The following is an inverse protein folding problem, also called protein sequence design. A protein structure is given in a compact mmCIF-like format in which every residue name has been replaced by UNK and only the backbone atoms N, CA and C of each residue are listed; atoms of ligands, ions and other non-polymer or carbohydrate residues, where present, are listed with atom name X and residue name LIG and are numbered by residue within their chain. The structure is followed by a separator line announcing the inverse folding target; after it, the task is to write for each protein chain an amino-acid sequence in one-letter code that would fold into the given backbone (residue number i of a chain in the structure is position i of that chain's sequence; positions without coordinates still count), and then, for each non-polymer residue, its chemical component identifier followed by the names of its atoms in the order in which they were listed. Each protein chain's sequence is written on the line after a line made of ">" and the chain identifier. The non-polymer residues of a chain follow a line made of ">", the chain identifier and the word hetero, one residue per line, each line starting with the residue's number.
data_IF_658338038967
#
_entry.id   IF_658338038967
#
_cell.length_a   1.000
_cell.length_b   1.000
_cell.length_c   1.000
_cell.angle_alpha   90.00
_cell.angle_beta   90.00
_cell.angle_gamma   90.00
#
_symmetry.space_group_name_H-M   'P 1'
#
loop_
_entity.id
_entity.type
_entity.pdbx_description
1 polymer ?
#
# COMPACT_ATOMS: atom_id res chain seq x y z
N UNK A 1 -17.40 15.22 -60.06
CA UNK A 1 -18.51 17.34 -59.73
C UNK A 1 -18.46 16.40 -58.25
N UNK A 2 -17.27 17.56 -57.75
CA UNK A 2 -17.25 18.08 -56.10
C UNK A 2 -18.22 17.94 -55.25
N UNK A 3 -18.53 17.21 -54.17
CA UNK A 3 -20.13 17.94 -53.29
C UNK A 3 -19.16 17.47 -51.84
N UNK A 4 -19.12 18.50 -50.75
CA UNK A 4 -18.32 18.05 -49.43
C UNK A 4 -19.60 17.61 -48.74
N UNK A 5 -18.88 16.75 -47.96
CA UNK A 5 -19.21 16.59 -46.35
C UNK A 5 -18.30 16.75 -45.22
N UNK A 6 -18.70 17.24 -43.79
CA UNK A 6 -17.79 18.01 -42.96
C UNK A 6 -17.39 16.91 -42.11
N UNK A 7 -16.14 16.92 -42.10
CA UNK A 7 -15.37 16.28 -40.50
C UNK A 7 -15.23 16.85 -39.36
N UNK A 8 -16.48 15.89 -38.27
CA UNK A 8 -16.90 15.82 -37.00
C UNK A 8 -15.48 15.20 -36.45
N UNK A 9 -14.91 15.91 -35.57
CA UNK A 9 -14.41 15.70 -34.38
C UNK A 9 -14.81 14.86 -33.82
N UNK A 10 -14.73 13.83 -33.62
CA UNK A 10 -14.65 12.95 -32.53
C UNK A 10 -13.88 13.06 -31.51
N UNK A 11 -14.25 13.36 -30.05
CA UNK A 11 -13.34 13.26 -28.77
C UNK A 11 -13.38 12.09 -28.07
N UNK A 12 -12.11 11.17 -28.15
CA UNK A 12 -11.39 9.85 -27.56
C UNK A 12 -11.15 10.21 -25.95
N UNK A 13 -11.76 9.94 -25.46
CA UNK A 13 -12.24 9.32 -24.31
C UNK A 13 -11.76 8.12 -23.69
N UNK A 14 -10.74 8.55 -22.97
CA UNK A 14 -8.87 7.83 -22.15
C UNK A 14 -9.42 7.01 -21.28
N UNK A 15 -10.60 6.09 -21.20
CA UNK A 15 -10.46 5.01 -20.35
C UNK A 15 -9.51 4.19 -19.56
N UNK A 16 -9.68 4.12 -18.08
CA UNK A 16 -8.61 3.21 -17.59
C UNK A 16 -8.62 2.14 -18.59
N UNK A 17 -6.99 1.88 -18.77
CA UNK A 17 -6.92 0.85 -19.65
C UNK A 17 -6.39 -0.87 -18.59
N UNK A 18 -7.12 -1.52 -19.01
CA UNK A 18 -7.37 -3.08 -18.44
C UNK A 18 -6.21 -3.70 -19.96
N UNK A 19 -5.15 -3.87 -19.20
CA UNK A 19 -4.20 -4.63 -19.74
C UNK A 19 -4.44 -6.19 -19.67
N UNK A 20 -4.90 -6.94 -20.27
CA UNK A 20 -5.08 -8.76 -20.65
C UNK A 20 -3.95 -9.03 -20.74
N UNK A 21 -3.47 -9.83 -20.27
CA UNK A 21 -2.56 -11.29 -20.03
C UNK A 21 -3.55 -12.29 -20.45
N UNK A 22 -3.02 -13.32 -21.29
CA UNK A 22 -3.60 -14.91 -21.33
C UNK A 22 -4.34 -15.80 -20.55
N UNK A 23 -3.73 -15.80 -19.15
CA UNK A 23 -3.60 -16.24 -17.91
C UNK A 23 -3.92 -15.28 -17.16
N UNK A 24 -4.25 -14.22 -16.70
CA UNK A 24 -5.03 -13.35 -16.03
C UNK A 24 -5.70 -12.60 -16.11
N UNK A 25 -6.53 -11.98 -15.31
CA UNK A 25 -7.95 -11.16 -16.46
C UNK A 25 -7.45 -9.43 -15.97
N UNK A 26 -6.87 -9.50 -14.21
CA UNK A 26 -6.76 -8.27 -14.40
C UNK A 26 -5.93 -7.83 -13.29
N UNK A 27 -4.75 -6.56 -13.51
CA UNK A 27 -3.43 -6.53 -12.85
C UNK A 27 -4.30 -4.65 -11.96
N UNK A 28 -4.05 -4.67 -10.94
CA UNK A 28 -4.72 -3.22 -9.99
C UNK A 28 -3.49 -2.82 -9.23
N UNK A 29 -2.65 -2.20 -9.24
CA UNK A 29 -1.63 -1.45 -8.43
C UNK A 29 -2.36 0.00 -7.42
N UNK A 30 -2.34 -0.25 -6.72
CA UNK A 30 -1.99 1.18 -5.54
C UNK A 30 -1.67 1.34 -4.18
N UNK A 31 -0.87 2.24 -3.36
CA UNK A 31 -0.29 2.56 -2.56
C UNK A 31 -1.02 2.06 -0.80
N UNK A 32 0.03 2.11 -0.06
CA UNK A 32 -0.07 1.70 1.00
C UNK A 32 -0.15 2.78 2.45
N UNK A 33 -0.66 1.92 3.59
CA UNK A 33 -1.03 2.83 4.61
C UNK A 33 -0.67 1.74 6.11
N UNK A 34 0.12 2.28 7.41
CA UNK A 34 0.38 1.31 8.52
C UNK A 34 -0.69 0.97 10.05
N UNK A 35 -0.63 0.44 10.30
CA UNK A 35 -1.62 -0.33 11.32
C UNK A 35 -0.46 -0.39 13.09
N UNK A 36 -1.04 -0.54 14.19
CA UNK A 36 -0.83 -0.15 15.17
C UNK A 36 0.02 -1.63 15.71
N UNK A 37 1.43 -1.13 16.60
CA UNK A 37 2.32 -1.72 17.97
C UNK A 37 2.06 -3.06 17.98
N UNK A 38 3.29 -3.99 17.96
CA UNK A 38 3.55 -4.66 18.90
C UNK A 38 4.51 -4.53 19.96
N UNK A 39 4.59 -5.03 21.58
CA UNK A 39 5.75 -4.78 22.09
C UNK A 39 6.81 -5.74 22.21
N UNK A 40 7.91 -5.82 22.87
CA UNK A 40 9.19 -5.88 22.80
C UNK A 40 9.26 -7.51 23.13
N UNK A 41 9.94 -8.30 22.58
CA UNK A 41 11.37 -9.31 22.54
C UNK A 41 12.28 -8.84 21.71
N UNK A 42 13.36 -9.24 22.19
CA UNK A 42 14.83 -9.16 21.22
C UNK A 42 14.82 -8.82 19.51
N UNK A 43 15.52 -7.99 19.32
CA UNK A 43 15.38 -7.32 18.08
C UNK A 43 15.12 -8.20 16.87
N UNK A 44 14.24 -7.71 15.64
CA UNK A 44 14.22 -8.52 14.72
C UNK A 44 15.13 -9.40 14.20
N UNK A 45 15.58 -10.77 14.02
CA UNK A 45 16.69 -11.50 13.14
C UNK A 45 16.37 -10.98 12.10
N UNK A 46 17.29 -11.23 11.07
CA UNK A 46 16.95 -11.35 9.32
C UNK A 46 16.93 -12.78 9.34
N UNK A 47 15.79 -13.00 8.20
CA UNK A 47 15.62 -14.50 8.03
C UNK A 47 16.34 -15.35 7.49
N UNK A 48 16.64 -16.23 7.57
CA UNK A 48 17.97 -17.08 7.62
C UNK A 48 17.57 -17.70 6.14
N UNK A 49 17.07 -17.83 5.58
CA UNK A 49 16.27 -18.54 4.34
C UNK A 49 16.41 -17.28 3.47
N UNK A 50 16.96 -16.04 3.14
CA UNK A 50 16.75 -14.83 2.83
C UNK A 50 18.57 -14.39 2.69
N UNK A 51 18.31 -14.54 1.18
CA UNK A 51 19.74 -13.94 1.14
C UNK A 51 20.45 -12.53 1.78
N UNK A 52 21.17 -12.43 2.24
CA UNK A 52 21.96 -11.09 2.73
C UNK A 52 21.93 -10.28 1.56
N UNK A 53 21.46 -9.24 1.51
CA UNK A 53 21.55 -8.25 0.50
C UNK A 53 23.36 -7.73 0.46
N UNK A 54 23.70 -7.01 -0.47
CA UNK A 54 25.13 -6.04 -0.16
C UNK A 54 24.80 -4.96 0.08
N UNK A 55 25.06 -4.32 1.12
CA UNK A 55 24.66 -3.20 2.20
C UNK A 55 25.40 -1.75 1.64
N UNK A 56 26.70 -2.24 0.52
CA UNK A 56 27.37 -1.07 0.14
C UNK A 56 26.38 -0.18 -0.77
N UNK A 57 26.36 1.29 0.01
CA UNK A 57 25.67 2.01 -0.71
C UNK A 57 26.44 3.42 -0.82
N UNK A 58 27.54 4.05 -2.07
CA UNK A 58 28.04 4.67 -1.90
C UNK A 58 27.48 6.21 -2.32
N UNK A 59 26.46 6.17 -2.80
CA UNK A 59 25.60 7.95 -2.90
C UNK A 59 25.56 8.19 -1.41
N UNK A 60 25.26 9.61 -1.46
CA UNK A 60 24.47 10.18 -1.03
C UNK A 60 23.48 10.98 -0.07
N UNK A 61 22.64 9.20 -0.03
CA UNK A 61 21.35 9.45 -0.13
C UNK A 61 20.61 9.86 1.49
N UNK A 62 19.53 10.53 0.70
CA UNK A 62 18.52 10.96 1.95
C UNK A 62 17.00 10.83 1.91
N UNK A 63 16.47 9.97 2.10
CA UNK A 63 15.03 9.73 1.20
C UNK A 63 14.30 9.32 2.60
N UNK A 64 13.27 10.66 2.71
CA UNK A 64 11.99 10.65 3.52
C UNK A 64 10.64 10.34 3.24
N UNK A 65 10.07 9.43 3.87
CA UNK A 65 8.23 9.44 4.23
C UNK A 65 8.27 10.49 5.47
N UNK A 66 7.06 11.43 4.83
CA UNK A 66 6.77 12.55 5.76
C UNK A 66 5.11 12.14 6.52
N UNK A 67 4.74 12.20 7.54
CA UNK A 67 3.35 12.32 7.86
C UNK A 67 2.77 13.02 8.73
N UNK A 68 3.71 14.32 9.16
CA UNK A 68 3.50 15.29 9.55
C UNK A 68 3.42 16.59 9.18
N UNK A 69 2.52 17.66 8.98
CA UNK A 69 2.50 18.74 8.50
C UNK A 69 3.38 19.70 8.65
N UNK A 70 4.02 19.40 9.64
CA UNK A 70 5.27 20.37 10.11
C UNK A 70 6.51 20.18 10.47
N UNK A 71 6.99 19.03 9.73
CA UNK A 71 7.89 18.00 9.66
C UNK A 71 8.82 19.02 8.52
N UNK A 72 9.94 19.01 8.76
CA UNK A 72 11.17 19.80 8.03
C UNK A 72 12.32 18.59 7.54
N UNK A 73 12.95 18.55 6.91
CA UNK A 73 14.16 17.85 6.34
C UNK A 73 15.12 19.12 7.29
N UNK A 74 16.41 18.30 7.89
CA UNK A 74 17.13 18.70 7.93
C UNK A 74 18.17 19.37 6.97
N UNK A 75 18.50 21.04 7.09
CA UNK A 75 18.98 22.00 6.17
C UNK A 75 20.37 21.19 6.22
N UNK A 76 21.20 20.82 7.02
CA UNK A 76 22.65 20.38 7.00
C UNK A 76 22.38 18.78 6.43
N UNK A 77 21.51 18.01 5.77
CA UNK A 77 21.14 16.47 5.55
C UNK A 77 21.28 16.85 4.28
N UNK A 78 20.26 17.88 3.93
CA UNK A 78 19.43 18.35 2.07
C UNK A 78 21.39 18.58 1.58
N UNK A 79 21.87 19.67 2.18
CA UNK A 79 23.06 19.70 1.35
C UNK A 79 24.31 19.11 1.24
N UNK A 80 23.97 18.03 1.91
CA UNK A 80 25.35 17.14 1.87
C UNK A 80 25.00 15.97 1.08
N UNK A 81 23.25 16.00 0.85
CA UNK A 81 22.60 14.98 0.10
C UNK A 81 23.20 15.10 -1.23
N UNK A 82 23.40 13.90 -2.29
CA UNK A 82 23.89 13.89 -3.50
C UNK A 82 22.25 13.82 -4.41
N UNK A 83 21.18 12.49 -3.51
CA UNK A 83 19.63 12.14 -3.90
C UNK A 83 19.22 12.47 -2.69
N UNK A 84 18.02 13.44 -2.82
CA UNK A 84 17.39 13.76 -1.90
C UNK A 84 15.90 13.60 -2.47
N UNK A 85 15.17 13.13 -1.33
CA UNK A 85 13.17 12.43 -1.77
C UNK A 85 12.09 12.35 -0.38
N UNK A 86 11.54 13.22 -0.86
CA UNK A 86 10.27 12.92 -0.11
C UNK A 86 9.12 12.23 -0.37
N UNK A 87 8.57 10.91 0.04
CA UNK A 87 6.75 10.52 0.06
C UNK A 87 5.98 11.38 1.25
N UNK A 88 5.30 12.06 1.11
CA UNK A 88 3.99 12.67 1.77
C UNK A 88 2.86 12.65 1.09
N UNK A 89 2.01 13.02 2.08
CA UNK A 89 0.45 13.04 1.64
C UNK A 89 -0.09 13.98 0.81
N UNK A 90 -1.01 13.80 0.08
CA UNK A 90 -1.70 14.46 -0.84
C UNK A 90 -2.81 15.83 -0.38
N UNK A 91 -2.55 15.68 1.09
CA UNK A 91 -3.56 16.60 1.86
C UNK A 91 -3.72 18.06 1.87
N UNK A 92 -4.28 19.24 1.66
CA UNK A 92 -4.15 20.93 1.66
C UNK A 92 -3.26 21.09 3.23
N UNK A 93 -3.21 20.48 3.88
CA UNK A 93 -2.44 20.51 5.08
C UNK A 93 -1.17 20.42 4.61
N UNK A 94 -0.49 19.75 3.87
CA UNK A 94 0.82 19.39 3.13
C UNK A 94 1.48 20.62 2.56
N UNK A 95 0.60 21.57 2.18
CA UNK A 95 0.68 22.67 0.98
C UNK A 95 1.96 23.21 1.08
N UNK A 96 1.87 23.82 2.64
CA UNK A 96 3.11 24.14 3.10
C UNK A 96 4.46 23.88 2.92
N UNK A 97 4.58 22.01 3.06
CA UNK A 97 5.48 21.32 3.32
C UNK A 97 6.10 21.38 1.62
N UNK A 98 5.07 21.23 1.03
CA UNK A 98 5.24 20.95 -0.75
C UNK A 98 6.29 22.22 -1.27
N UNK A 99 5.03 23.31 -0.56
CA UNK A 99 6.38 24.78 -0.92
C UNK A 99 7.30 24.79 -0.70
N UNK A 100 8.03 24.56 0.20
CA UNK A 100 8.94 24.63 1.16
C UNK A 100 9.82 23.60 0.49
N UNK A 101 9.49 22.19 0.14
CA UNK A 101 10.40 21.31 -0.90
C UNK A 101 11.03 22.16 -2.41
N UNK A 102 9.75 22.24 -2.76
CA UNK A 102 9.88 22.78 -4.23
C UNK A 102 10.83 24.12 -4.33
N UNK A 103 11.07 24.89 -3.28
CA UNK A 103 11.85 26.67 -3.08
C UNK A 103 13.05 25.86 -2.84
N UNK A 104 13.33 24.68 -2.55
CA UNK A 104 14.68 23.97 -2.36
C UNK A 104 14.71 22.49 -3.53
N UNK A 105 14.05 22.60 -4.36
CA UNK A 105 14.85 21.94 -5.48
C UNK A 105 14.37 20.16 -5.14
N UNK A 106 14.10 19.92 -3.78
CA UNK A 106 13.66 18.58 -3.39
C UNK A 106 12.60 17.83 -3.90
N UNK A 107 13.03 16.66 -5.11
CA UNK A 107 11.66 16.14 -5.81
C UNK A 107 11.10 15.18 -4.59
N UNK A 108 9.69 15.66 -4.55
CA UNK A 108 8.90 14.66 -3.90
C UNK A 108 7.49 14.30 -4.98
N UNK A 109 7.16 13.04 -4.36
CA UNK A 109 5.77 12.13 -4.75
C UNK A 109 4.78 12.41 -3.57
N UNK A 110 3.27 12.36 -4.24
CA UNK A 110 2.32 12.25 -3.46
C UNK A 110 1.44 11.31 -3.42
N UNK A 111 1.05 10.60 -1.95
CA UNK A 111 -0.51 9.67 -2.15
C UNK A 111 -0.96 10.50 -1.36
N UNK A 112 -2.49 10.29 -1.21
CA UNK A 112 -3.34 10.76 -0.60
C UNK A 112 -3.82 9.87 0.28
N UNK A 113 -3.38 8.89 0.53
CA UNK A 113 -3.07 7.38 1.82
C UNK A 113 -1.86 7.53 2.11
N UNK A 114 -1.30 8.28 2.62
CA UNK A 114 0.01 8.60 3.70
C UNK A 114 -0.03 9.14 4.61
N UNK A 115 0.55 7.06 5.39
CA UNK A 115 0.64 7.57 6.96
C UNK A 115 2.08 7.39 7.74
N UNK A 116 3.16 6.88 6.65
CA UNK A 116 4.29 5.97 6.96
C UNK A 116 5.26 7.15 7.41
N UNK A 117 5.90 7.36 8.15
CA UNK A 117 6.87 8.47 8.62
C UNK A 117 8.14 7.58 8.48
N UNK A 118 9.32 8.14 8.17
CA UNK A 118 10.49 7.55 8.91
C UNK A 118 11.97 8.15 7.59
N UNK A 119 12.87 7.45 7.59
CA UNK A 119 13.80 7.58 6.72
C UNK A 119 14.32 6.76 6.43
N UNK A 120 15.09 6.82 5.24
CA UNK A 120 16.52 6.00 4.64
C UNK A 120 17.54 6.36 3.81
N UNK A 121 18.61 6.34 4.55
CA UNK A 121 20.06 7.25 4.16
C UNK A 121 21.00 6.92 4.48
N UNK A 122 22.16 7.54 3.90
CA UNK A 122 23.58 7.27 4.50
C UNK A 122 24.01 8.52 4.95
N UNK A 123 22.54 10.02 5.13
CA UNK A 123 23.36 10.93 5.79
C UNK A 123 22.15 11.46 6.51
N UNK A 124 23.24 11.31 7.55
CA UNK A 124 22.55 11.87 9.37
C UNK A 124 22.03 13.38 9.35
N UNK A 125 20.97 13.78 10.11
CA UNK A 125 20.40 15.52 10.51
C UNK A 125 22.02 15.92 10.58
N UNK A 126 22.61 16.05 10.76
CA UNK A 126 23.80 16.88 10.81
C UNK A 126 24.85 17.02 9.51
N UNK A 127 24.30 16.28 8.70
CA UNK A 127 24.97 16.32 7.18
C UNK A 127 26.10 15.56 7.13
N UNK A 128 26.74 14.67 8.00
CA UNK A 128 27.67 13.61 8.27
C UNK A 128 27.29 12.14 7.43
N UNK A 129 28.40 12.04 6.54
CA UNK A 129 28.18 10.45 6.13
C UNK A 129 28.11 9.02 7.17
N UNK A 130 26.77 8.09 6.82
CA UNK A 130 26.96 6.96 7.58
C UNK A 130 27.01 5.80 6.94
N UNK A 131 26.75 4.28 7.43
CA UNK A 131 26.21 3.63 6.94
C UNK A 131 24.40 3.92 6.34
N UNK A 132 24.50 2.61 5.15
CA UNK A 132 22.90 2.12 5.39
C UNK A 132 22.28 2.45 6.31
N UNK A 133 21.23 3.33 6.22
CA UNK A 133 20.62 3.31 7.78
C UNK A 133 19.08 3.87 7.29
N UNK A 134 18.16 2.78 8.02
CA UNK A 134 16.46 3.23 7.96
C UNK A 134 16.08 3.70 9.20
N UNK A 135 15.31 4.89 9.71
CA UNK A 135 14.81 5.10 10.68
C UNK A 135 13.23 5.34 10.65
N UNK A 136 12.28 4.82 11.69
CA UNK A 136 11.19 4.70 11.65
C UNK A 136 10.56 6.19 12.20
N UNK A 137 9.35 5.93 12.82
CA UNK A 137 8.73 6.82 13.77
C UNK A 137 9.56 7.33 14.59
N UNK A 138 9.61 8.62 15.51
CA UNK A 138 9.91 9.21 16.56
C UNK A 138 10.06 8.42 17.36
N UNK A 139 11.63 8.01 17.90
CA UNK A 139 11.26 6.55 18.98
C UNK A 139 11.71 5.19 18.38
N UNK A 140 11.89 4.61 17.14
CA UNK A 140 12.40 3.61 16.64
C UNK A 140 13.80 3.93 16.92
N UNK A 141 14.62 2.49 17.10
CA UNK A 141 16.02 2.38 16.94
C UNK A 141 16.05 1.72 15.47
N UNK A 142 16.94 3.02 15.49
CA UNK A 142 17.86 2.63 13.51
C UNK A 142 18.25 1.87 13.41
N UNK A 143 17.71 1.02 12.35
CA UNK A 143 18.54 -0.16 11.84
C UNK A 143 19.44 -0.03 10.31
N UNK A 144 20.19 -0.83 10.66
CA UNK A 144 21.60 -1.03 9.45
C UNK A 144 21.71 -2.28 8.77
N UNK A 145 22.04 -2.65 7.89
CA UNK A 145 22.96 -3.59 6.86
C UNK A 145 21.53 -4.23 6.45
N UNK A 146 20.99 -5.50 6.12
CA UNK A 146 19.98 -6.08 5.45
C UNK A 146 18.53 -5.24 5.55
N UNK A 147 18.66 -4.78 6.66
CA UNK A 147 16.88 -4.32 6.73
C UNK A 147 17.37 -2.63 6.17
N UNK A 148 18.14 -1.98 6.39
CA UNK A 148 17.86 -1.06 5.50
C UNK A 148 18.53 -1.32 4.17
N UNK A 149 19.08 -1.95 3.77
CA UNK A 149 18.86 -2.19 2.05
C UNK A 149 17.27 -2.44 1.72
N UNK A 150 16.81 -3.45 2.35
CA UNK A 150 15.29 -3.83 2.41
C UNK A 150 14.49 -2.30 2.29
N UNK A 151 14.44 -1.73 3.51
CA UNK A 151 13.55 -0.14 2.97
C UNK A 151 14.40 0.86 2.03
N UNK A 152 15.80 0.78 1.57
CA UNK A 152 15.84 1.74 0.57
C UNK A 152 14.98 0.78 -0.84
N UNK A 153 15.62 -0.57 -0.68
CA UNK A 153 14.25 -0.83 -2.38
C UNK A 153 12.78 -1.46 -2.01
N UNK A 154 12.15 -0.75 -1.18
CA UNK A 154 10.91 -0.65 -0.66
C UNK A 154 10.18 0.69 -1.13
N UNK A 155 11.52 1.51 -0.64
CA UNK A 155 11.17 3.23 -0.96
C UNK A 155 11.31 3.35 -2.35
N UNK A 156 12.06 3.15 -2.95
CA UNK A 156 12.39 2.83 -4.44
C UNK A 156 11.25 2.26 -5.21
N UNK A 157 10.42 1.56 -4.92
CA UNK A 157 9.49 0.68 -5.93
C UNK A 157 8.22 1.64 -5.49
N UNK A 158 8.69 1.99 -4.63
CA UNK A 158 7.29 3.38 -3.98
C UNK A 158 7.31 4.17 -4.46
N UNK A 159 8.46 4.84 -4.80
CA UNK A 159 8.55 6.22 -5.34
C UNK A 159 8.69 5.53 -7.07
N UNK A 160 8.80 4.34 -7.26
CA UNK A 160 8.51 4.41 -8.67
C UNK A 160 7.31 4.33 -9.25
N UNK A 161 6.71 3.56 -8.34
CA UNK A 161 4.96 3.94 -8.51
C UNK A 161 4.42 5.32 -8.25
N UNK A 162 4.77 5.94 -7.77
CA UNK A 162 3.64 6.69 -7.79
C UNK A 162 4.27 7.84 -8.82
N UNK A 163 5.47 7.54 -9.74
CA UNK A 163 5.16 8.12 -10.91
C UNK A 163 4.29 7.75 -11.75
N UNK A 164 3.77 6.91 -11.56
CA UNK A 164 2.60 6.60 -12.89
C UNK A 164 1.58 6.13 -12.34
N UNK A 165 0.76 7.27 -11.52
CA UNK A 165 -0.63 7.40 -10.53
C UNK A 165 -1.18 7.83 -12.21
N UNK A 166 -2.14 7.58 -12.88
CA UNK A 166 -3.31 8.48 -13.64
C UNK A 166 -3.74 9.53 -12.89
N UNK A 167 -4.10 10.92 -13.28
CA UNK A 167 -4.96 12.02 -12.71
C UNK A 167 -6.54 11.58 -12.89
N UNK A 168 -7.00 11.36 -12.10
CA UNK A 168 -8.46 10.32 -12.38
C UNK A 168 -9.13 10.94 -10.22
N UNK A 169 -10.69 10.77 -10.56
CA UNK A 169 -11.48 11.51 -9.52
C UNK A 169 -11.37 10.37 -8.47
N UNK A 170 -9.75 10.32 -7.61
CA UNK A 170 -9.78 9.26 -6.97
C UNK A 170 -10.17 9.57 -5.49
N UNK A 171 -11.63 10.55 -5.00
CA UNK A 171 -12.09 10.95 -3.75
C UNK A 171 -13.72 10.67 -3.76
N UNK A 172 -13.95 9.48 -4.49
CA UNK A 172 -14.96 8.94 -3.74
C UNK A 172 -15.42 7.62 -3.19
N UNK A 173 -15.52 7.20 -1.66
CA UNK A 173 -15.74 6.46 -1.17
C UNK A 173 -17.19 6.18 -1.55
N UNK A 174 -17.62 4.91 -2.22
CA UNK A 174 -18.26 3.80 -2.41
C UNK A 174 -18.95 3.19 -1.44
N UNK A 175 -20.35 3.93 -0.68
CA UNK A 175 -21.10 3.04 0.01
C UNK A 175 -21.21 1.73 -0.18
N UNK A 176 -20.82 0.54 1.01
CA UNK A 176 -20.78 -1.16 0.58
C UNK A 176 -22.15 -1.41 -0.15
N UNK A 177 -23.24 -1.13 -0.04
CA UNK A 177 -24.63 -1.53 -0.46
C UNK A 177 -24.44 -1.25 -1.94
N UNK A 178 -24.12 -0.21 -2.29
CA UNK A 178 -24.08 0.39 -3.52
C UNK A 178 -23.10 -0.78 -4.50
N UNK A 179 -22.22 -1.97 -4.12
CA UNK A 179 -21.49 -2.79 -4.98
C UNK A 179 -21.57 -3.91 -4.39
N UNK A 180 -22.15 -4.33 -3.34
CA UNK A 180 -22.59 -6.27 -2.68
C UNK A 180 -23.73 -5.91 -2.38
N UNK A 181 -24.60 -7.26 -2.18
CA UNK A 181 -26.11 -7.65 -1.38
C UNK A 181 -25.46 -7.01 0.31
N UNK A 182 -26.84 -6.21 0.28
CA UNK A 182 -27.26 -5.48 1.67
C UNK A 182 -26.85 -6.34 2.72
N UNK A 183 -26.85 -7.47 2.78
CA UNK A 183 -26.70 -8.13 4.36
C UNK A 183 -25.06 -8.52 3.87
N UNK A 184 -24.43 -8.32 3.19
CA UNK A 184 -23.21 -8.50 3.48
C UNK A 184 -22.59 -7.77 4.05
N UNK A 185 -23.16 -6.21 4.24
CA UNK A 185 -22.47 -4.74 4.40
C UNK A 185 -22.73 -5.05 6.18
N UNK A 186 -23.06 -5.51 6.55
CA UNK A 186 -23.31 -6.31 8.19
C UNK A 186 -21.74 -6.61 8.49
N UNK A 187 -21.22 -7.74 7.33
CA UNK A 187 -20.21 -8.44 7.53
C UNK A 187 -19.09 -7.57 7.10
N UNK A 188 -18.84 -6.65 6.55
CA UNK A 188 -17.75 -6.21 6.34
C UNK A 188 -17.26 -4.87 7.59
N UNK A 189 -15.87 -4.48 7.56
CA UNK A 189 -15.46 -3.58 8.80
C UNK A 189 -16.04 -2.35 8.68
N UNK A 190 -16.38 -1.69 7.16
CA UNK A 190 -16.34 -0.43 7.23
C UNK A 190 -17.88 0.22 6.70
N UNK A 191 -18.62 1.04 6.24
CA UNK A 191 -19.72 1.27 6.01
C UNK A 191 -19.87 1.30 3.95
N UNK A 192 -18.44 1.83 4.02
CA UNK A 192 -18.33 2.03 2.60
C UNK A 192 -16.51 1.59 1.80
N UNK A 193 -16.66 1.91 0.52
CA UNK A 193 -15.27 1.45 0.30
C UNK A 193 -14.32 1.86 -0.33
N UNK A 194 -12.82 2.11 -0.09
CA UNK A 194 -12.11 3.15 -0.82
C UNK A 194 -11.83 3.11 -2.09
N UNK A 195 -11.53 3.34 -3.24
CA UNK A 195 -11.32 3.79 -4.11
C UNK A 195 -10.86 2.75 -5.28
N UNK A 196 -9.64 1.74 -4.38
CA UNK A 196 -9.19 0.60 -4.63
C UNK A 196 -9.79 -0.48 -4.64
N UNK A 197 -10.78 -0.96 -3.19
CA UNK A 197 -11.99 -1.66 -3.34
C UNK A 197 -12.78 -1.22 -3.91
N UNK A 198 -13.46 0.01 -4.73
CA UNK A 198 -14.34 -0.11 -5.44
C UNK A 198 -14.27 -0.27 -7.31
N UNK A 199 -13.28 -0.04 -7.51
CA UNK A 199 -12.48 -0.66 -8.56
C UNK A 199 -12.39 -1.96 -8.39
N UNK A 200 -11.80 -2.88 -7.71
CA UNK A 200 -11.42 -4.18 -7.47
C UNK A 200 -12.78 -5.15 -7.25
N UNK A 201 -14.05 -4.50 -6.12
CA UNK A 201 -14.83 -5.18 -5.88
C UNK A 201 -15.97 -5.89 -7.21
N UNK A 202 -16.75 -4.75 -8.87
CA UNK A 202 -16.86 -5.57 -9.51
C UNK A 202 -16.12 -6.69 -10.30
N UNK A 203 -14.96 -6.71 -10.11
CA UNK A 203 -14.05 -7.69 -11.18
C UNK A 203 -13.84 -9.14 -10.00
N UNK A 204 -14.18 -8.78 -8.95
CA UNK A 204 -14.44 -10.15 -7.60
C UNK A 204 -15.65 -10.35 -7.76
N UNK A 205 -16.39 -10.25 -7.95
CA UNK A 205 -17.98 -10.33 -8.61
C UNK A 205 -18.54 -11.02 -9.51
N UNK A 206 -17.89 -10.42 -10.57
CA UNK A 206 -18.51 -10.38 -11.80
C UNK A 206 -17.48 -11.28 -12.83
N UNK A 207 -16.03 -11.19 -12.14
CA UNK A 207 -15.20 -12.00 -13.31
C UNK A 207 -15.60 -13.56 -13.01
N UNK A 208 -14.55 -14.15 -14.28
CA UNK A 208 -14.89 -15.31 -14.52
C UNK A 208 -13.45 -16.01 -14.38
N UNK A 209 -12.26 -15.79 -13.40
CA UNK A 209 -10.94 -16.28 -13.17
C UNK A 209 -10.05 -15.72 -12.07
N UNK A 210 -9.24 -15.52 -12.14
CA UNK A 210 -8.13 -15.23 -11.13
C UNK A 210 -7.77 -13.84 -11.31
N UNK A 211 -7.84 -13.22 -9.97
CA UNK A 211 -7.91 -11.81 -9.69
C UNK A 211 -6.43 -11.80 -8.79
N UNK A 212 -5.44 -10.26 -9.44
CA UNK A 212 -4.77 -10.21 -8.77
C UNK A 212 -4.20 -8.65 -8.40
N UNK A 213 -4.46 -8.47 -7.30
CA UNK A 213 -4.47 -6.93 -6.60
C UNK A 213 -3.17 -6.58 -5.93
N UNK A 214 -2.52 -5.77 -6.80
CA UNK A 214 -1.06 -5.14 -6.47
C UNK A 214 -1.40 -4.08 -5.47
N UNK A 215 -1.59 -3.45 -4.49
CA UNK A 215 -2.24 -2.63 -3.91
C UNK A 215 -1.04 -2.45 -2.26
N UNK A 216 -0.04 -1.77 -2.40
CA UNK A 216 1.02 -1.74 -1.08
C UNK A 216 0.45 -1.67 0.23
N UNK A 217 0.90 -2.49 1.39
CA UNK A 217 0.27 -2.59 2.43
C UNK A 217 -0.43 -1.86 3.58
N UNK A 218 -1.76 -1.98 3.73
CA UNK A 218 -2.70 -0.54 4.23
C UNK A 218 -3.39 0.17 2.95
N UNK A 219 -3.63 -0.16 1.63
CA UNK A 219 -4.67 0.26 0.92
C UNK A 219 -5.61 -0.15 0.85
N UNK A 220 -6.06 -1.24 2.16
CA UNK A 220 -7.23 -2.03 2.57
C UNK A 220 -7.98 -3.51 1.66
N UNK A 221 -6.55 -4.12 1.28
CA UNK A 221 -6.97 -5.22 0.39
C UNK A 221 -7.68 -6.38 1.75
N UNK A 222 -8.06 -6.10 2.63
CA UNK A 222 -8.52 -7.11 3.27
C UNK A 222 -10.27 -7.02 3.18
N UNK A 223 -10.61 -5.68 2.85
CA UNK A 223 -11.56 -5.81 2.34
C UNK A 223 -12.15 -6.74 1.34
N UNK A 224 -11.40 -6.36 0.05
CA UNK A 224 -11.52 -7.02 -1.28
C UNK A 224 -11.43 -8.72 -1.35
N UNK A 225 -10.45 -9.06 -0.06
CA UNK A 225 -10.44 -10.66 -0.01
C UNK A 225 -11.45 -11.18 0.72
N UNK A 226 -12.26 -10.44 1.98
CA UNK A 226 -13.29 -10.34 2.18
C UNK A 226 -14.84 -11.04 1.56
N UNK A 227 -14.81 -9.62 0.54
CA UNK A 227 -16.23 -9.54 -0.64
C UNK A 227 -15.77 -11.09 -1.41
N UNK A 228 -14.47 -11.29 -1.71
CA UNK A 228 -14.58 -12.75 -2.34
C UNK A 228 -14.31 -14.08 -1.60
N UNK A 229 -14.37 -13.89 -0.49
CA UNK A 229 -14.86 -15.43 0.88
C UNK A 229 -16.41 -15.30 0.54
N UNK A 230 -17.10 -14.18 0.81
CA UNK A 230 -18.48 -13.74 1.24
C UNK A 230 -19.07 -14.82 -0.21
N UNK A 231 -18.66 -14.29 -1.48
CA UNK A 231 -18.88 -14.18 -2.77
C UNK A 231 -19.02 -15.71 -3.23
N UNK A 232 -17.72 -16.17 -2.60
CA UNK A 232 -17.45 -18.11 -2.36
C UNK A 232 -18.43 -18.69 -1.47
N UNK A 233 -19.04 -18.16 -0.46
CA UNK A 233 -19.77 -18.45 0.51
C UNK A 233 -21.51 -18.54 0.04
N UNK A 234 -21.66 -17.69 -0.42
CA UNK A 234 -22.84 -17.52 -1.18
C UNK A 234 -23.63 -18.33 -2.03
N UNK A 235 -21.88 -18.43 -3.17
CA UNK A 235 -22.21 -19.51 -4.12
C UNK A 235 -21.55 -21.30 -3.51
N UNK A 236 -22.28 -21.31 -1.97
CA UNK A 236 -22.22 -22.53 -1.58
C UNK A 236 -21.11 -23.32 -1.14
N UNK A 237 -20.15 -22.08 -1.42
CA UNK A 237 -18.24 -22.81 -1.87
C UNK A 237 -17.73 -22.58 -0.05
N UNK A 238 -16.28 -23.29 0.05
CA UNK A 238 -15.61 -22.83 1.22
C UNK A 238 -14.18 -22.01 0.29
N UNK A 239 -14.16 -21.04 1.44
CA UNK A 239 -12.94 -19.82 1.09
C UNK A 239 -11.69 -20.50 1.84
N UNK A 240 -10.41 -20.38 1.39
CA UNK A 240 -9.41 -20.63 2.32
C UNK A 240 -8.33 -18.82 2.10
N UNK A 241 -8.16 -18.71 3.25
CA UNK A 241 -7.23 -17.31 3.40
C UNK A 241 -6.14 -17.30 3.72
N UNK A 242 -5.16 -17.58 2.39
CA UNK A 242 -3.87 -17.83 3.06
C UNK A 242 -3.13 -16.25 3.21
N UNK A 243 -2.32 -16.19 4.72
CA UNK A 243 -1.45 -14.95 5.30
C UNK A 243 -0.20 -15.37 5.27
N UNK A 244 1.19 -15.01 5.37
CA UNK A 244 2.26 -15.54 5.48
C UNK A 244 3.05 -15.65 6.69
N UNK A 245 2.32 -15.09 7.84
CA UNK A 245 2.55 -14.85 9.18
C UNK A 245 1.66 -14.65 10.19
N UNK A 246 2.00 -15.20 11.35
CA UNK A 246 1.16 -15.92 12.28
C UNK A 246 0.54 -14.33 13.10
N UNK A 247 1.21 -13.08 13.11
CA UNK A 247 0.40 -11.85 13.32
C UNK A 247 -0.72 -11.48 12.51
N UNK A 248 -0.19 -11.28 11.41
CA UNK A 248 -1.35 -11.11 10.12
C UNK A 248 -2.82 -12.03 10.15
N UNK A 249 -2.38 -13.26 10.60
CA UNK A 249 -3.29 -14.61 10.85
C UNK A 249 -4.13 -13.76 12.01
N UNK A 250 -3.69 -13.45 13.26
CA UNK A 250 -4.17 -13.00 14.61
C UNK A 250 -4.81 -11.88 14.49
N UNK A 251 -4.63 -10.90 13.47
CA UNK A 251 -5.44 -9.72 12.83
C UNK A 251 -6.50 -9.99 12.04
N UNK A 252 -6.53 -10.79 10.73
CA UNK A 252 -7.69 -10.95 10.27
C UNK A 252 -8.53 -11.85 10.83
N UNK A 253 -8.28 -12.95 12.35
CA UNK A 253 -9.02 -13.58 12.87
C UNK A 253 -9.60 -12.80 13.87
N UNK A 254 -9.32 -11.47 14.33
CA UNK A 254 -9.87 -10.45 15.12
C UNK A 254 -11.31 -9.88 13.94
N UNK A 255 -10.90 -9.53 12.72
CA UNK A 255 -11.98 -9.06 11.94
C UNK A 255 -13.07 -10.13 11.49
N UNK A 256 -12.78 -11.19 11.78
CA UNK A 256 -13.58 -11.99 11.44
C UNK A 256 -14.15 -12.78 11.96
N UNK A 257 -14.13 -11.85 13.81
CA UNK A 257 -14.88 -12.64 15.09
C UNK A 257 -16.25 -11.69 14.43
N UNK A 258 -16.55 -10.48 14.25
CA UNK A 258 -17.60 -10.36 13.25
C UNK A 258 -18.56 -11.59 12.36
N UNK A 259 -18.35 -11.95 11.74
CA UNK A 259 -18.56 -13.17 10.85
C UNK A 259 -18.78 -14.22 11.86
N UNK A 260 -18.14 -14.98 12.89
CA UNK A 260 -18.58 -15.72 13.47
C UNK A 260 -19.80 -15.18 14.61
N UNK A 261 -19.77 -13.99 14.81
CA UNK A 261 -21.19 -13.46 15.98
C UNK A 261 -22.43 -13.17 14.82
N UNK A 262 -22.41 -13.28 13.50
CA UNK A 262 -23.34 -13.53 12.45
C UNK A 262 -23.74 -14.72 11.74
N UNK A 263 -23.10 -15.94 12.50
CA UNK A 263 -23.36 -17.25 12.41
C UNK A 263 -22.67 -17.45 11.16
N UNK A 264 -21.45 -16.76 10.53
CA UNK A 264 -20.46 -17.37 9.83
C UNK A 264 -19.66 -18.56 10.61
N UNK A 265 -19.50 -19.77 9.81
CA UNK A 265 -18.51 -21.14 10.92
C UNK A 265 -17.43 -20.19 10.09
N UNK A 266 -16.44 -19.51 10.61
CA UNK A 266 -14.69 -19.32 10.45
C UNK A 266 -13.96 -20.18 11.38
N UNK A 267 -13.34 -21.08 10.89
CA UNK A 267 -11.90 -21.48 11.45
C UNK A 267 -10.47 -21.39 11.37
N UNK A 268 -9.79 -21.10 12.50
CA UNK A 268 -8.79 -20.50 12.12
C UNK A 268 -7.21 -21.84 12.12
N UNK A 269 -6.36 -21.95 10.86
CA UNK A 269 -5.30 -23.42 10.97
C UNK A 269 -4.31 -22.48 11.44
N UNK A 270 -3.84 -23.02 12.68
CA UNK A 270 -1.98 -22.87 13.09
C UNK A 270 -1.67 -24.02 12.53
N UNK A 271 -0.42 -24.27 11.68
CA UNK A 271 0.31 -25.15 11.78
C UNK A 271 0.56 -26.04 12.98
N UNK A 272 0.19 -25.98 13.81
CA UNK A 272 0.04 -27.25 14.85
C UNK A 272 -1.34 -27.93 14.85
N UNK A 273 -0.85 -29.02 13.84
CA UNK A 273 -1.95 -30.31 13.72
C UNK A 273 -1.41 -30.83 14.41
N UNK A 274 -1.98 -31.11 15.86
CA UNK A 274 -2.39 -31.96 16.32
C UNK A 274 -3.83 -32.65 16.77
N UNK A 275 -3.94 -33.55 15.82
CA UNK A 275 -5.21 -34.55 15.78
C UNK A 275 -5.77 -34.77 16.90
N UNK A 276 -6.86 -34.62 16.64
CA UNK A 276 -7.87 -35.29 17.64
C UNK A 276 -9.38 -35.75 16.69
N UNK A 277 -9.52 -37.15 16.29
CA UNK A 277 -10.53 -37.89 15.91
C UNK A 277 -11.61 -37.53 16.75
#
# INVERSE_FOLDING_TARGET
>A
MRSDEAGTQGSVSAGLGVKRYDQLNAITRVPAQPGPGVRAGGGPAWPQDLAVPDGTEPRALAWWKAADPAWRPAEAALAAAEDARVILPDGPEYEELRGWLEERDVPCRVSRYWEEAGQVGTVNDTGGRTELVTAGLEGADPAAGPWAVAARDAFTAQWDALEELPEGDADTYVPVGTLVPADWAELLPHPSFNPVQAAAVPEVLEGRGHLVVVAPTGAGKTPIGMVAALEAYARGRKAAWLVPQRSLTDELDRDLQLWRSRGLRVVRLTGEAALRA
#
